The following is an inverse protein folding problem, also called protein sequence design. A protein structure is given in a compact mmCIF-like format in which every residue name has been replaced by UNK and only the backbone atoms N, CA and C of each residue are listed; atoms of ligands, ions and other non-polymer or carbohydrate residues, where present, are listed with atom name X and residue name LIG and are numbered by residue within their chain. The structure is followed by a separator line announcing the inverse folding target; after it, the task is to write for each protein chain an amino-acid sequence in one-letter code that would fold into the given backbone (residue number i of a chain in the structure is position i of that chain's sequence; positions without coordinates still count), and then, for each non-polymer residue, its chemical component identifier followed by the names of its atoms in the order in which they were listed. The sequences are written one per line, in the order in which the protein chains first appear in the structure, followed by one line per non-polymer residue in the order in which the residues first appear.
data_IF_408467282045
#
_entry.id   IF_408467282045
#
_cell.length_a   1.000
_cell.length_b   1.000
_cell.length_c   1.000
_cell.angle_alpha   90.00
_cell.angle_beta   90.00
_cell.angle_gamma   90.00
#
_symmetry.space_group_name_H-M   'P 1'
#
loop_
_entity.id
_entity.type
_entity.pdbx_description
1 polymer ?
#
# COMPACT_ATOMS: atom_id res chain seq x y z
N UNK A 1 -39.20 5.24 -15.65
CA UNK A 1 -37.54 5.41 -16.18
C UNK A 1 -36.88 4.84 -14.85
N UNK A 2 -36.09 3.70 -14.86
CA UNK A 2 -35.43 3.47 -13.51
C UNK A 2 -34.23 3.91 -13.48
N UNK A 3 -34.02 4.66 -11.98
CA UNK A 3 -33.01 4.93 -11.66
C UNK A 3 -32.11 4.36 -11.72
N UNK A 4 -31.00 3.97 -12.06
CA UNK A 4 -29.68 2.93 -11.47
C UNK A 4 -29.30 3.07 -10.17
N UNK A 5 -29.03 2.14 -9.27
CA UNK A 5 -28.29 2.33 -8.31
C UNK A 5 -27.22 2.78 -8.56
N UNK A 6 -26.96 4.19 -7.67
CA UNK A 6 -26.04 4.89 -7.95
C UNK A 6 -24.57 3.96 -6.94
N UNK A 7 -23.21 3.69 -7.26
CA UNK A 7 -22.64 3.06 -6.14
C UNK A 7 -21.95 4.23 -4.99
N UNK A 8 -21.93 3.71 -4.06
CA UNK A 8 -21.78 4.87 -3.11
C UNK A 8 -20.62 6.10 -3.26
N UNK A 9 -20.88 6.96 -2.46
CA UNK A 9 -20.38 7.95 -2.78
C UNK A 9 -18.91 7.99 -2.54
N UNK A 10 -18.36 8.08 -3.68
CA UNK A 10 -16.71 8.00 -3.57
C UNK A 10 -16.49 9.02 -2.49
N UNK A 11 -15.62 8.29 -1.70
CA UNK A 11 -14.47 9.12 -0.66
C UNK A 11 -13.37 9.55 -1.66
N UNK A 12 -13.46 10.54 -1.33
CA UNK A 12 -12.56 11.73 -1.87
C UNK A 12 -10.77 10.99 -1.56
N UNK A 13 -11.00 10.06 -2.23
CA UNK A 13 -9.41 9.30 -1.91
C UNK A 13 -8.55 9.23 -3.42
N UNK A 14 -8.09 10.18 -3.67
CA UNK A 14 -7.47 10.44 -4.49
C UNK A 14 -6.41 9.35 -5.04
N UNK A 15 -6.20 8.77 -3.77
CA UNK A 15 -5.36 7.56 -3.56
C UNK A 15 -5.69 6.41 -4.54
N UNK A 16 -4.97 5.05 -5.33
CA UNK A 16 -5.36 4.25 -5.82
C UNK A 16 -4.43 2.87 -4.76
N UNK A 17 -5.50 3.31 -4.26
CA UNK A 17 -5.08 1.92 -3.08
C UNK A 17 -5.98 0.46 -3.19
N UNK A 18 -5.50 -0.38 -3.32
CA UNK A 18 -6.60 -1.44 -3.08
C UNK A 18 -5.93 -2.95 -1.93
N UNK A 19 -7.01 -2.95 -0.83
CA UNK A 19 -6.46 -3.41 0.21
C UNK A 19 -7.33 -4.68 0.17
N UNK A 20 -6.41 -5.75 0.84
CA UNK A 20 -6.81 -6.83 0.94
C UNK A 20 -7.73 -7.30 2.04
N UNK A 21 -9.37 -8.08 1.48
CA UNK A 21 -10.00 -7.55 2.54
C UNK A 21 -9.58 -8.94 3.33
N UNK A 22 -9.17 -8.28 4.62
CA UNK A 22 -8.85 -9.03 5.91
C UNK A 22 -10.20 -9.56 6.87
N UNK A 23 -9.93 -10.95 7.22
CA UNK A 23 -11.60 -11.52 7.57
C UNK A 23 -11.06 -11.02 8.93
N UNK A 24 -12.47 -10.38 9.78
CA UNK A 24 -12.96 -10.31 11.23
C UNK A 24 -12.34 -11.26 11.90
N UNK A 25 -11.83 -12.23 12.01
CA UNK A 25 -11.19 -13.23 12.79
C UNK A 25 -10.21 -14.09 12.37
N UNK A 26 -9.07 -13.32 12.61
CA UNK A 26 -8.07 -13.94 12.43
C UNK A 26 -7.12 -13.26 11.57
N UNK A 27 -5.92 -12.60 11.60
CA UNK A 27 -4.99 -12.30 11.02
C UNK A 27 -4.22 -13.73 10.00
N UNK A 28 -4.43 -13.85 8.75
CA UNK A 28 -3.62 -15.00 8.16
C UNK A 28 -2.23 -14.52 7.81
N UNK A 29 -1.21 -15.12 7.72
CA UNK A 29 0.13 -14.73 7.29
C UNK A 29 -0.07 -14.66 6.47
N UNK A 30 -0.65 -13.24 5.50
CA UNK A 30 -0.05 -12.46 4.31
C UNK A 30 1.47 -11.72 4.17
N UNK A 31 2.45 -12.37 3.25
CA UNK A 31 3.43 -11.39 2.64
C UNK A 31 2.80 -9.77 2.86
N UNK A 32 2.06 -9.41 1.75
CA UNK A 32 1.11 -8.27 1.07
C UNK A 32 -0.02 -8.34 1.92
N UNK A 33 -0.62 -6.88 2.73
CA UNK A 33 -1.78 -6.61 3.10
C UNK A 33 -2.80 -5.90 1.76
N UNK A 34 -2.17 -5.62 0.85
CA UNK A 34 -2.83 -4.33 0.32
C UNK A 34 -1.60 -4.16 -1.54
N UNK A 35 -2.13 -3.24 -2.27
CA UNK A 35 -1.52 -2.39 -2.91
C UNK A 35 -1.80 -1.53 -2.90
N UNK A 36 -0.61 -0.58 -3.38
CA UNK A 36 -0.55 0.97 -3.33
C UNK A 36 0.04 1.49 -5.15
N UNK A 37 -0.93 1.90 -5.64
CA UNK A 37 0.00 2.81 -6.66
C UNK A 37 0.13 4.18 -6.37
N UNK A 38 1.25 4.60 -5.86
CA UNK A 38 1.47 6.01 -5.80
C UNK A 38 1.00 6.39 -7.72
N UNK A 39 1.07 7.82 -7.63
CA UNK A 39 1.05 8.98 -9.39
C UNK A 39 1.85 9.31 -9.73
N UNK A 40 2.90 9.72 -8.19
CA UNK A 40 4.49 10.10 -8.46
C UNK A 40 5.36 9.33 -6.98
N UNK A 41 6.50 9.34 -8.12
CA UNK A 41 7.72 9.26 -7.04
C UNK A 41 8.24 10.15 -5.06
N UNK A 42 7.07 11.14 -5.91
CA UNK A 42 6.94 12.08 -4.29
C UNK A 42 6.88 11.53 -3.26
N UNK A 43 7.16 10.94 -2.36
CA UNK A 43 6.79 10.00 -0.94
C UNK A 43 5.64 11.96 -0.45
N UNK A 44 6.38 12.87 -0.37
CA UNK A 44 6.04 14.02 0.45
C UNK A 44 4.54 14.51 0.14
N UNK A 45 4.04 14.44 -1.49
CA UNK A 45 2.56 14.74 -1.61
C UNK A 45 1.83 13.52 -0.85
N UNK A 46 2.69 12.33 -1.36
CA UNK A 46 1.62 10.76 -1.97
C UNK A 46 1.20 10.08 -0.42
N UNK A 47 2.31 10.36 0.60
CA UNK A 47 2.23 9.96 1.90
C UNK A 47 1.15 10.54 2.49
N UNK A 48 0.79 11.45 2.62
CA UNK A 48 -0.96 12.65 3.53
C UNK A 48 -2.08 11.92 2.59
N UNK A 49 -1.93 11.60 1.18
CA UNK A 49 -2.68 10.77 0.53
C UNK A 49 -3.02 9.53 0.91
N UNK A 50 -2.12 8.82 1.39
CA UNK A 50 -2.11 7.50 1.17
C UNK A 50 -3.04 7.16 3.06
N UNK A 51 -2.07 7.98 3.69
CA UNK A 51 -2.70 8.09 5.20
C UNK A 51 -4.11 8.60 5.00
N UNK A 52 -4.28 9.62 4.33
CA UNK A 52 -5.91 10.00 4.11
C UNK A 52 -7.00 8.97 3.65
N UNK A 53 -6.78 7.94 3.21
CA UNK A 53 -7.22 6.94 2.55
C UNK A 53 -7.19 5.58 3.00
N UNK A 54 -6.33 5.22 4.24
CA UNK A 54 -6.32 4.11 5.17
C UNK A 54 -7.56 3.82 5.97
N UNK A 55 -7.53 2.83 6.20
CA UNK A 55 -9.16 2.71 7.02
C UNK A 55 -8.58 2.46 8.43
N UNK A 56 -9.60 3.08 9.35
CA UNK A 56 -9.58 4.06 10.44
C UNK A 56 -9.02 2.58 11.63
N UNK A 57 -9.50 1.39 11.19
CA UNK A 57 -9.03 0.13 11.68
C UNK A 57 -7.32 -0.46 11.79
N UNK A 58 -6.41 0.20 10.73
CA UNK A 58 -5.31 0.10 10.96
C UNK A 58 -4.82 1.66 12.00
N UNK A 59 -5.26 2.35 12.07
CA UNK A 59 -5.03 3.44 13.38
C UNK A 59 -3.75 4.20 12.84
N UNK A 60 -3.24 4.67 13.85
CA UNK A 60 -2.44 6.44 13.56
C UNK A 60 -0.62 5.28 12.94
N UNK A 61 -0.87 5.60 11.83
CA UNK A 61 0.91 5.19 11.05
C UNK A 61 2.04 6.01 11.42
N UNK A 62 3.12 5.13 12.77
CA UNK A 62 3.61 6.00 12.80
C UNK A 62 5.41 6.14 12.16
N UNK A 63 5.46 4.61 11.80
CA UNK A 63 6.72 4.85 10.94
C UNK A 63 6.04 4.36 9.10
N UNK A 64 6.88 4.69 8.23
CA UNK A 64 6.40 4.12 6.84
C UNK A 64 8.42 3.67 6.54
N UNK A 65 7.87 2.70 5.79
CA UNK A 65 9.42 2.02 5.24
C UNK A 65 8.97 2.04 3.46
N UNK A 66 9.39 2.32 3.01
CA UNK A 66 9.59 2.65 1.49
C UNK A 66 10.50 1.74 0.55
N UNK A 67 10.26 0.67 0.07
CA UNK A 67 11.37 -0.16 -0.57
C UNK A 67 11.24 0.01 -2.01
N UNK A 68 12.25 0.52 -2.77
CA UNK A 68 12.37 0.51 -4.44
C UNK A 68 13.16 1.96 -4.77
N UNK A 69 13.49 1.71 -5.67
CA UNK A 69 14.67 2.50 -6.63
C UNK A 69 13.74 3.51 -7.22
N UNK A 70 14.00 4.60 -6.99
CA UNK A 70 13.68 6.26 -7.52
C UNK A 70 12.43 6.85 -6.73
N UNK A 71 12.51 6.84 -5.25
CA UNK A 71 11.52 7.59 -4.58
C UNK A 71 12.17 8.96 -4.71
N UNK A 72 11.66 10.28 -4.28
CA UNK A 72 12.12 11.24 -4.26
C UNK A 72 13.01 11.56 -3.29
N UNK A 73 13.97 12.29 -3.37
CA UNK A 73 14.71 12.77 -1.73
C UNK A 73 13.96 13.46 -0.81
N UNK A 74 13.37 12.38 0.10
CA UNK A 74 11.91 12.16 1.40
C UNK A 74 13.14 12.95 2.78
N UNK A 75 12.85 13.69 3.53
CA UNK A 75 12.91 13.83 5.39
C UNK A 75 13.06 12.23 5.78
N UNK A 76 13.85 11.94 6.86
CA UNK A 76 13.59 11.11 7.68
C UNK A 76 12.44 11.13 8.43
N UNK A 77 11.70 12.31 9.06
CA UNK A 77 10.30 12.27 9.36
C UNK A 77 10.13 13.51 8.71
N UNK A 78 8.60 13.03 8.91
CA UNK A 78 7.24 13.97 8.28
C UNK A 78 6.09 14.54 9.36
N UNK A 79 5.64 15.63 9.38
CA UNK A 79 4.44 16.13 9.88
C UNK A 79 3.61 15.46 9.06
N UNK A 80 2.23 14.80 9.61
CA UNK A 80 1.44 14.07 7.97
C UNK A 80 0.03 13.85 9.45
N UNK A 81 -1.22 14.88 8.92
CA UNK A 81 -2.48 14.87 10.01
C UNK A 81 -2.48 14.63 11.12
N UNK A 82 -1.16 15.64 11.88
CA UNK A 82 -0.82 16.12 13.23
C UNK A 82 0.06 14.89 13.94
N UNK A 83 0.50 13.83 13.27
CA UNK A 83 1.43 12.94 13.67
C UNK A 83 2.78 12.85 12.99
N UNK A 84 3.61 12.66 13.95
CA UNK A 84 5.25 12.68 13.34
C UNK A 84 5.51 11.30 12.78
N UNK A 85 5.21 11.12 11.28
CA UNK A 85 5.85 9.69 10.98
C UNK A 85 6.90 9.63 9.83
N UNK A 86 7.53 8.56 11.07
CA UNK A 86 9.34 8.59 10.13
C UNK A 86 8.85 7.46 8.87
N UNK A 87 10.08 8.17 8.20
CA UNK A 87 10.48 7.62 6.86
C UNK A 87 11.35 6.91 6.86
N UNK A 88 11.49 5.82 6.24
CA UNK A 88 12.73 4.94 6.08
C UNK A 88 12.36 4.53 4.64
N UNK A 89 13.72 4.81 4.12
CA UNK A 89 14.24 3.92 2.90
C UNK A 89 14.86 2.64 2.77
N UNK A 90 14.70 1.92 2.20
CA UNK A 90 15.15 0.37 1.78
C UNK A 90 15.56 0.30 0.46
N UNK A 91 16.73 0.62 -0.02
CA UNK A 91 16.86 0.42 -1.55
C UNK A 91 17.08 -1.18 -1.59
N UNK A 92 16.20 -2.10 -1.58
CA UNK A 92 16.84 -3.13 -2.14
C UNK A 92 16.25 -3.94 -3.57
N UNK A 93 17.00 -3.44 -4.51
CA UNK A 93 16.84 -4.05 -6.47
C UNK A 93 16.23 -5.02 -6.44
N UNK A 94 16.58 -5.95 -5.89
CA UNK A 94 15.81 -7.02 -5.91
C UNK A 94 14.84 -7.61 -5.58
N UNK A 95 14.32 -6.79 -4.65
CA UNK A 95 13.07 -6.83 -3.99
C UNK A 95 11.59 -6.05 -4.41
N UNK A 96 10.50 -6.99 -5.02
CA UNK A 96 9.68 -5.93 -5.51
C UNK A 96 9.72 -4.26 -4.47
N UNK A 97 8.89 -3.51 -4.90
CA UNK A 97 8.91 -2.05 -4.37
C UNK A 97 7.90 -1.99 -3.70
N UNK A 98 7.49 -1.93 -2.45
CA UNK A 98 6.87 -2.45 -1.27
C UNK A 98 7.00 -1.33 -0.36
N UNK A 99 5.42 -0.82 0.27
CA UNK A 99 5.76 0.10 1.10
C UNK A 99 5.22 -0.32 2.69
N UNK A 100 5.91 -0.49 4.05
CA UNK A 100 5.60 -1.05 4.58
C UNK A 100 5.16 -0.03 6.20
N UNK A 101 3.83 0.18 6.33
CA UNK A 101 3.49 0.89 7.17
C UNK A 101 3.47 0.20 8.70
N UNK A 102 3.96 1.15 9.61
CA UNK A 102 4.19 0.85 11.13
C UNK A 102 3.10 1.45 11.96
N UNK A 103 2.09 0.89 12.63
CA UNK A 103 1.16 1.59 13.73
C UNK A 103 1.69 1.05 15.04
N UNK A 104 2.05 2.05 16.21
CA UNK A 104 2.19 2.14 17.44
C UNK A 104 1.23 0.99 17.76
N UNK A 105 0.98 0.17 18.10
CA UNK A 105 0.00 -0.54 19.07
C UNK A 105 -1.06 -1.29 18.24
N UNK A 106 -1.04 -1.06 16.46
CA UNK A 106 -1.55 -2.03 15.62
C UNK A 106 -1.20 -3.07 14.68
N UNK A 107 -0.06 -2.68 14.69
CA UNK A 107 0.68 -3.75 14.08
C UNK A 107 1.70 -3.17 12.56
N UNK A 108 1.84 -4.70 11.76
CA UNK A 108 2.53 -3.99 10.63
C UNK A 108 1.56 -4.18 9.70
N UNK A 109 1.64 -3.00 8.02
CA UNK A 109 1.35 -3.82 7.03
C UNK A 109 1.96 -3.38 5.79
N UNK A 110 1.96 -4.23 5.06
CA UNK A 110 3.02 -4.43 4.20
C UNK A 110 1.86 -4.60 2.90
N UNK A 111 2.28 -2.91 1.55
CA UNK A 111 1.60 -2.93 0.15
C UNK A 111 2.64 -2.25 -0.49
N UNK A 112 2.15 -3.83 -1.08
CA UNK A 112 2.86 -3.48 -2.71
C UNK A 112 2.59 -2.13 -3.83
N UNK A 113 3.80 -1.74 -3.85
CA UNK A 113 3.91 -0.66 -4.59
C UNK A 113 3.90 -0.94 -6.12
N UNK A 114 3.25 -0.16 -6.47
CA UNK A 114 2.87 -0.14 -8.28
C UNK A 114 3.21 1.03 -8.71
N UNK A 115 4.55 0.81 -9.56
CA UNK A 115 5.15 2.22 -10.60
C UNK A 115 4.07 2.36 -11.02
N UNK A 116 4.49 4.18 -11.44
CA UNK A 116 3.17 4.80 -11.70
C UNK A 116 3.58 5.04 -13.29
N UNK A 117 4.85 4.66 -13.73
CA UNK A 117 4.93 4.14 -14.98
C UNK A 117 4.96 2.52 -15.89
N UNK A 118 3.80 1.69 -14.78
CA UNK A 118 3.11 0.73 -14.87
C UNK A 118 1.85 0.84 -15.91
N UNK A 119 2.14 0.76 -16.95
CA UNK A 119 0.89 0.44 -17.85
C UNK A 119 -0.67 -0.10 -17.00
N UNK A 120 -1.67 0.84 -17.26
CA UNK A 120 -3.11 0.70 -15.89
C UNK A 120 -3.25 -0.80 -16.27
N UNK A 121 -3.56 -1.47 -17.15
CA UNK A 121 -4.04 -2.81 -17.16
C UNK A 121 -3.04 -4.04 -16.30
N UNK A 122 -1.70 -3.88 -16.38
CA UNK A 122 -0.92 -4.36 -15.65
C UNK A 122 -1.02 -3.81 -14.01
N UNK A 123 -0.92 -2.60 -13.86
CA UNK A 123 -1.00 -2.08 -12.20
C UNK A 123 -2.24 -2.42 -12.15
N UNK A 124 -3.80 -2.48 -12.45
CA UNK A 124 -4.75 -3.36 -11.84
C UNK A 124 -5.04 -4.65 -11.71
N UNK A 125 -3.70 -5.56 -12.66
CA UNK A 125 -3.41 -6.85 -12.30
C UNK A 125 -2.91 -7.25 -11.15
N UNK A 126 -2.09 -6.11 -10.86
CA UNK A 126 -1.05 -6.27 -9.40
C UNK A 126 -1.91 -5.89 -8.67
N UNK A 127 -2.71 -5.22 -8.60
CA UNK A 127 -4.23 -4.50 -7.25
C UNK A 127 -4.88 -6.01 -7.47
N UNK A 128 -5.48 -6.30 -8.13
CA UNK A 128 -5.97 -7.41 -8.09
C UNK A 128 -5.59 -8.45 -6.98
N UNK A 129 -4.31 -8.83 -7.81
CA UNK A 129 -3.36 -9.56 -6.97
C UNK A 129 -2.86 -9.57 -5.51
N UNK A 130 -2.76 -8.14 -5.24
CA UNK A 130 -2.68 -8.12 -3.92
C UNK A 130 -4.02 -8.04 -3.14
N UNK A 131 -5.02 -7.84 -3.72
CA UNK A 131 -5.94 -7.90 -3.07
C UNK A 131 -6.82 -8.94 -3.25
N UNK A 132 -6.38 -10.22 -3.55
CA UNK A 132 -6.85 -11.73 -3.30
C UNK A 132 -5.75 -12.29 -2.38
N UNK A 133 -4.81 -11.46 -2.36
CA UNK A 133 -3.87 -11.88 -0.86
C UNK A 133 -2.52 -12.51 -1.67
N UNK A 134 -1.35 -12.11 -2.01
CA UNK A 134 -0.22 -12.92 -2.09
C UNK A 134 -0.08 -13.69 -0.62
N UNK A 135 -0.28 -15.04 -0.74
CA UNK A 135 -0.02 -16.48 -0.25
C UNK A 135 1.63 -16.50 -0.29
N UNK A 136 2.26 -16.72 0.60
CA UNK A 136 3.78 -17.20 0.29
C UNK A 136 3.63 -18.50 -0.03
N UNK A 137 2.86 -19.08 -1.23
CA UNK A 137 2.44 -20.27 -2.24
C UNK A 137 2.64 -20.54 -3.20
N UNK A 138 4.15 -20.44 -3.60
CA UNK A 138 4.36 -20.82 -5.50
C UNK A 138 5.67 -20.78 -5.04
N UNK A 139 6.49 -21.41 -4.46
CA UNK A 139 8.16 -21.61 -4.39
C UNK A 139 7.85 -22.95 -4.03
N UNK A 140 7.42 -23.95 -4.66
CA UNK A 140 8.05 -25.30 -5.03
C UNK A 140 8.27 -25.30 -6.84
N UNK A 141 9.79 -26.08 -6.63
CA UNK A 141 10.39 -26.44 -7.57
C UNK A 141 10.32 -26.22 -9.45
N UNK A 142 11.49 -25.38 -9.66
CA UNK A 142 11.70 -25.98 -11.15
C UNK A 142 13.05 -26.29 -10.93
N UNK A 143 13.14 -27.56 -11.31
CA UNK A 143 14.67 -28.28 -11.35
C UNK A 143 15.64 -28.13 -12.25
N UNK A 144 16.80 -28.72 -11.85
CA UNK A 144 17.93 -28.67 -13.20
C UNK A 144 19.45 -29.28 -11.85
#
# INVERSE_FOLDING_TARGET
MPFAPQPPPSSSSDVRLSLASQPAHGRMPRLIDGAWWPRSYDLMSELPRLLGGLPPAWGQIGSVTVNGVGWSPFPGRMLVANQVVRLHLTNHPQAPPTVCLLAPGHGRWDLLVVSPDTGQATAGRLMDEAARGITAADGGEQAA
#
